data_IF_367278304125
#
_entry.id   IF_367278304125
#
_cell.length_a   1.000
_cell.length_b   1.000
_cell.length_c   1.000
_cell.angle_alpha   90.00
_cell.angle_beta   90.00
_cell.angle_gamma   90.00
#
_symmetry.space_group_name_H-M   'P 1'
#
loop_
_entity.id
_entity.type
_entity.pdbx_description
1 polymer ?
#
# COMPACT_ATOMS: atom_id res chain seq x y z
N UNK A 1 19.84 16.55 3.56
CA UNK A 1 19.51 16.52 4.17
C UNK A 1 19.32 16.71 3.94
N UNK A 2 19.76 16.27 3.88
CA UNK A 2 18.84 16.33 4.09
C UNK A 2 18.74 16.21 4.47
N UNK A 3 18.76 16.42 3.94
CA UNK A 3 17.99 16.16 4.77
C UNK A 3 17.54 16.29 4.98
N UNK A 4 18.18 16.18 5.21
CA UNK A 4 17.84 16.02 5.95
C UNK A 4 17.40 15.92 6.42
N UNK A 5 17.25 15.76 7.20
CA UNK A 5 16.73 15.72 7.64
C UNK A 5 16.95 15.72 8.10
N UNK A 6 17.11 16.03 8.60
CA UNK A 6 17.18 16.49 9.38
C UNK A 6 17.08 16.44 9.87
N UNK A 7 16.85 16.43 9.76
CA UNK A 7 16.60 16.78 11.21
C UNK A 7 15.31 16.08 11.42
N UNK A 8 15.33 15.85 11.27
CA UNK A 8 14.42 15.39 12.02
C UNK A 8 13.03 16.07 11.95
N UNK A 9 12.85 16.56 11.38
CA UNK A 9 11.98 17.32 10.52
C UNK A 9 10.96 16.86 9.62
N UNK A 10 9.80 16.18 10.22
CA UNK A 10 8.95 15.81 9.58
C UNK A 10 7.67 16.81 8.52
N UNK A 11 7.82 16.53 7.58
CA UNK A 11 7.54 17.64 6.61
C UNK A 11 6.00 16.77 5.72
N UNK A 12 4.96 18.12 5.97
CA UNK A 12 4.03 17.75 4.98
C UNK A 12 4.15 17.59 3.97
N UNK A 13 4.09 16.94 2.65
CA UNK A 13 4.21 16.62 1.43
C UNK A 13 3.13 17.92 0.63
N UNK A 14 2.98 17.97 -0.52
CA UNK A 14 1.91 18.76 -0.95
C UNK A 14 0.83 18.15 -1.83
N UNK A 15 1.48 16.67 -1.96
CA UNK A 15 0.55 15.32 -2.27
C UNK A 15 -0.46 15.10 -1.22
N UNK A 16 0.10 15.08 -0.30
CA UNK A 16 -0.71 14.70 1.65
C UNK A 16 -1.81 15.54 1.82
N UNK A 17 -2.15 16.40 0.62
CA UNK A 17 -3.66 17.14 0.97
C UNK A 17 -4.70 16.17 0.72
N UNK A 18 -4.65 15.33 0.94
CA UNK A 18 -5.50 14.19 0.85
C UNK A 18 -5.69 13.56 2.50
N UNK A 19 -6.95 13.83 2.73
CA UNK A 19 -6.80 12.93 4.26
C UNK A 19 -6.87 14.18 5.27
N UNK A 20 -7.38 13.59 6.37
CA UNK A 20 -7.25 14.31 7.72
C UNK A 20 -5.06 14.96 8.00
N UNK A 21 -4.65 14.04 7.69
CA UNK A 21 -3.25 14.62 8.01
C UNK A 21 -2.66 15.35 6.85
N UNK A 22 -3.05 15.42 6.03
CA UNK A 22 -2.49 16.30 5.13
C UNK A 22 -2.58 18.25 5.32
N UNK A 23 -3.75 18.32 6.27
CA UNK A 23 -4.63 19.17 6.73
C UNK A 23 -3.48 20.08 7.74
N UNK A 24 -2.64 19.49 8.66
CA UNK A 24 -2.53 19.52 10.19
C UNK A 24 -1.07 19.19 9.78
N UNK A 25 -0.44 18.21 8.94
CA UNK A 25 0.80 18.10 9.09
C UNK A 25 1.06 16.12 9.46
N UNK A 26 2.48 15.88 9.63
CA UNK A 26 2.06 14.74 10.19
C UNK A 26 2.55 14.81 12.33
N UNK A 27 1.97 14.19 13.00
CA UNK A 27 2.26 14.14 14.11
C UNK A 27 3.52 13.62 14.41
N UNK A 28 3.70 12.32 13.78
CA UNK A 28 4.82 11.45 13.84
C UNK A 28 4.93 11.26 12.30
N UNK A 29 6.29 10.51 12.29
CA UNK A 29 6.57 9.44 10.92
C UNK A 29 5.38 8.79 10.87
N UNK A 30 5.28 7.82 11.98
CA UNK A 30 3.76 6.88 12.01
C UNK A 30 2.36 7.28 10.92
N UNK A 31 2.31 8.49 11.49
CA UNK A 31 1.28 9.10 10.10
C UNK A 31 1.35 8.97 8.61
N UNK A 32 2.58 9.74 8.37
CA UNK A 32 2.96 9.31 7.20
C UNK A 32 2.75 8.04 6.72
N UNK A 33 2.78 6.56 7.15
CA UNK A 33 3.05 5.53 6.59
C UNK A 33 1.29 5.44 6.45
N UNK A 34 0.56 5.46 7.50
CA UNK A 34 -0.70 4.93 7.85
C UNK A 34 -1.22 5.72 6.52
N UNK A 35 -0.94 7.04 5.98
CA UNK A 35 -1.45 7.73 5.22
C UNK A 35 -1.54 6.86 3.87
N UNK A 36 -0.29 6.28 3.96
CA UNK A 36 -0.12 5.38 2.45
C UNK A 36 -0.68 3.81 2.12
N UNK A 37 -1.02 2.99 3.89
CA UNK A 37 -1.42 2.07 3.89
C UNK A 37 -2.44 2.12 4.32
N UNK A 38 -3.38 2.94 4.85
CA UNK A 38 -4.42 2.81 5.68
C UNK A 38 -5.69 2.61 5.34
N UNK A 39 -5.96 2.48 3.48
CA UNK A 39 -6.83 2.44 3.21
C UNK A 39 -7.75 0.64 3.62
N UNK A 40 -8.37 0.21 3.79
CA UNK A 40 -9.17 -1.24 4.60
C UNK A 40 -8.42 -2.15 4.07
N UNK A 41 -8.48 -2.07 2.30
CA UNK A 41 -7.07 -3.53 2.20
C UNK A 41 -6.54 -3.34 1.50
N UNK A 42 -5.18 -1.98 1.53
CA UNK A 42 -4.34 -1.82 0.95
C UNK A 42 -3.30 -2.69 1.64
N UNK A 43 -3.36 -3.08 2.97
CA UNK A 43 -1.83 -3.95 3.80
C UNK A 43 -2.33 -5.30 2.75
N UNK A 44 -3.67 -5.74 2.85
CA UNK A 44 -3.56 -7.55 2.30
C UNK A 44 -2.79 -6.74 0.65
N UNK A 45 -3.45 -6.01 0.34
CA UNK A 45 -2.88 -6.15 -1.23
C UNK A 45 -1.81 -6.20 -1.10
N UNK A 46 -1.02 -5.69 -0.81
CA UNK A 46 0.74 -5.13 -0.92
C UNK A 46 1.30 -6.91 -0.02
N UNK A 47 0.22 -7.47 0.67
CA UNK A 47 1.41 -8.35 1.29
C UNK A 47 0.48 -9.44 0.00
N UNK A 48 0.00 -9.41 -0.37
CA UNK A 48 -0.39 -10.77 -1.31
C UNK A 48 0.56 -10.68 -2.87
N UNK A 49 1.06 -9.04 -3.03
CA UNK A 49 2.17 -9.16 -3.93
C UNK A 49 3.59 -9.39 -3.69
N UNK A 50 3.84 -10.05 -2.20
CA UNK A 50 4.95 -10.34 -2.07
C UNK A 50 5.94 -11.13 -2.69
N UNK A 51 5.14 -11.90 -3.40
CA UNK A 51 5.91 -13.27 -3.69
C UNK A 51 5.99 -13.20 -5.46
N UNK A 52 5.28 -11.96 -5.85
CA UNK A 52 5.79 -11.56 -7.46
C UNK A 52 4.09 -11.11 -8.24
N UNK A 53 4.29 -10.39 -8.78
CA UNK A 53 2.79 -9.94 -9.80
C UNK A 53 1.26 -10.82 -9.84
N UNK A 54 0.23 -10.34 -9.59
CA UNK A 54 -0.22 -10.79 -9.70
C UNK A 54 -1.77 -9.99 -10.66
N UNK A 55 -2.63 -10.88 -11.53
CA UNK A 55 -3.67 -9.92 -11.83
C UNK A 55 -4.97 -9.79 -10.88
N UNK A 56 -5.57 -8.48 -11.34
CA UNK A 56 -6.85 -8.23 -11.16
C UNK A 56 -7.44 -9.55 -10.50
N UNK A 57 -8.17 -10.20 -11.61
CA UNK A 57 -8.26 -11.44 -10.54
C UNK A 57 -7.78 -12.52 -9.47
N UNK A 58 -7.01 -12.82 -9.61
CA UNK A 58 -6.08 -13.32 -8.34
C UNK A 58 -6.67 -12.68 -6.95
N UNK A 59 -6.08 -11.14 -7.29
CA UNK A 59 -6.30 -10.30 -6.33
C UNK A 59 -7.53 -9.81 -5.70
N UNK A 60 -8.61 -10.56 -6.48
CA UNK A 60 -10.22 -10.20 -5.77
C UNK A 60 -10.35 -11.64 -4.92
N UNK A 61 -10.15 -12.85 -5.40
CA UNK A 61 -9.78 -14.30 -4.97
C UNK A 61 -8.80 -13.99 -3.59
N UNK A 62 -7.85 -13.25 -3.29
CA UNK A 62 -6.99 -13.17 -2.44
C UNK A 62 -7.93 -12.32 -1.43
N UNK A 63 -8.78 -11.65 -1.96
CA UNK A 63 -9.54 -10.48 -0.75
C UNK A 63 -11.05 -10.41 -0.78
N UNK A 64 -11.34 -11.70 -0.87
CA UNK A 64 -12.74 -11.77 -0.97
C UNK A 64 -13.72 -10.76 -0.66
N UNK A 65 -13.76 -10.07 0.39
CA UNK A 65 -14.35 -9.55 0.89
C UNK A 65 -14.77 -8.06 -0.02
N UNK A 66 -13.63 -7.69 -0.55
CA UNK A 66 -13.57 -6.39 -1.33
C UNK A 66 -14.68 -6.80 -2.15
N UNK A 67 -15.21 -5.34 -2.67
CA UNK A 67 -16.11 -5.38 -3.84
C UNK A 67 -14.89 -4.94 -5.16
N UNK A 68 -15.53 -5.46 -6.20
CA UNK A 68 -14.51 -4.58 -7.41
C UNK A 68 -14.70 -3.35 -6.92
N UNK A 69 -15.24 -2.39 -6.87
CA UNK A 69 -15.24 -1.25 -7.06
C UNK A 69 -14.18 -0.88 -5.67
N UNK A 70 -14.06 -1.05 -4.66
CA UNK A 70 -13.30 -1.32 -3.50
C UNK A 70 -11.71 -1.93 -4.05
N UNK A 71 -11.20 -2.45 -4.58
CA UNK A 71 -10.31 -3.24 -4.99
C UNK A 71 -9.64 -2.20 -5.99
N UNK A 72 -10.36 -1.61 -7.06
CA UNK A 72 -10.25 -0.50 -8.28
C UNK A 72 -9.76 0.31 -7.11
N UNK A 73 -10.43 0.83 -6.43
CA UNK A 73 -9.79 2.30 -6.02
C UNK A 73 -9.12 2.09 -4.78
N UNK A 74 -8.50 0.99 -4.41
CA UNK A 74 -7.53 0.73 -3.64
C UNK A 74 -5.69 0.74 -4.28
N UNK A 75 -5.71 -0.07 -6.01
CA UNK A 75 -4.86 -0.46 -6.52
C UNK A 75 -4.64 1.03 -6.80
N UNK A 76 -5.95 1.66 -7.61
CA UNK A 76 -5.57 3.01 -7.72
C UNK A 76 -4.70 3.78 -6.93
N UNK A 77 -5.15 4.00 -5.29
CA UNK A 77 -4.44 4.76 -4.76
C UNK A 77 -3.02 4.23 -4.29
N UNK A 78 -2.87 2.80 -4.31
CA UNK A 78 -1.33 2.45 -4.34
C UNK A 78 -0.44 2.55 -5.43
N UNK A 79 -0.94 2.46 -6.65
CA UNK A 79 -0.03 3.18 -7.49
C UNK A 79 0.07 4.77 -7.28
N UNK A 80 -0.97 5.57 -7.64
CA UNK A 80 -0.64 6.87 -7.58
C UNK A 80 0.21 7.56 -6.78
N UNK A 81 0.33 6.21 -5.22
CA UNK A 81 1.47 6.31 -3.63
C UNK A 81 2.65 5.68 -4.59
N UNK A 82 2.97 5.32 -5.57
CA UNK A 82 4.14 4.86 -6.01
C UNK A 82 4.48 3.35 -5.22
N UNK A 83 3.59 2.58 -4.99
CA UNK A 83 3.87 1.60 -4.45
C UNK A 83 3.61 0.08 -4.76
N UNK A 84 3.01 0.42 -5.85
CA UNK A 84 2.90 -0.60 -7.27
C UNK A 84 2.67 -0.18 -8.23
N UNK A 85 3.28 -0.81 -9.57
CA UNK A 85 2.92 -1.20 -10.67
C UNK A 85 2.50 -1.26 -10.81
N UNK A 86 1.69 -1.18 -12.36
CA UNK A 86 0.59 -1.76 -13.16
C UNK A 86 1.09 -1.49 -14.43
N UNK A 87 0.73 -2.70 -15.14
CA UNK A 87 1.48 -3.39 -16.97
C UNK A 87 0.56 -4.01 -16.91
N UNK A 88 0.07 -3.05 -18.55
CA UNK A 88 -0.87 -3.84 -19.21
C UNK A 88 -0.07 -4.54 -20.14
N UNK A 89 -0.76 -5.71 -20.66
CA UNK A 89 -0.01 -6.76 -21.53
C UNK A 89 -0.88 -6.55 -23.22
N UNK A 90 -0.67 -6.09 -24.29
CA UNK A 90 -1.48 -5.98 -25.14
C UNK A 90 -1.87 -7.50 -25.64
N UNK A 91 -2.80 -8.38 -25.35
CA UNK A 91 -3.35 -9.20 -25.36
C UNK A 91 -5.30 -9.29 -25.70
N UNK A 92 -5.13 -10.11 -26.27
CA UNK A 92 -7.07 -10.39 -26.47
C UNK A 92 -7.92 -11.44 -25.67
N UNK A 93 -8.50 -10.81 -24.67
CA UNK A 93 -8.71 -10.11 -23.72
C UNK A 93 -7.12 -9.46 -23.20
N UNK A 94 -7.09 -8.19 -22.91
CA UNK A 94 -6.27 -7.27 -22.09
C UNK A 94 -5.85 -7.87 -21.14
N UNK A 95 -4.12 -8.21 -20.65
CA UNK A 95 -4.37 -8.86 -19.44
C UNK A 95 -3.32 -7.55 -18.46
N UNK A 96 -3.91 -7.08 -17.41
CA UNK A 96 -3.14 -6.12 -16.26
C UNK A 96 -2.66 -6.61 -15.11
N UNK A 97 -1.53 -6.77 -14.89
CA UNK A 97 -0.69 -7.63 -13.72
C UNK A 97 -0.23 -5.95 -12.85
N UNK A 98 -0.36 -6.35 -11.69
CA UNK A 98 0.09 -5.64 -10.39
C UNK A 98 1.57 -5.91 -9.89
N UNK A 99 2.09 -4.99 -9.19
CA UNK A 99 3.35 -5.83 -8.74
C UNK A 99 3.86 -4.63 -7.79
N UNK A 100 4.72 -5.26 -6.95
CA UNK A 100 5.27 -4.17 -5.85
C UNK A 100 6.23 -3.10 -6.78
N UNK A 101 6.67 -1.95 -6.22
CA UNK A 101 7.58 -0.89 -6.66
C UNK A 101 8.71 -1.67 -5.87
N UNK A 102 9.53 -0.57 -5.87
CA UNK A 102 10.93 -0.93 -5.01
C UNK A 102 10.35 -0.01 -3.48
N UNK A 103 9.62 0.65 -3.83
CA UNK A 103 8.99 1.40 -2.33
C UNK A 103 8.25 0.49 -2.05
N UNK A 104 7.34 -0.20 -2.58
CA UNK A 104 6.36 -1.23 -1.97
C UNK A 104 7.08 -1.98 -1.38
N UNK A 105 8.08 -2.85 -2.11
CA UNK A 105 8.83 -3.95 -1.38
C UNK A 105 9.58 -3.38 0.16
N UNK A 106 9.86 -2.19 0.18
CA UNK A 106 10.16 -1.76 1.36
C UNK A 106 9.25 -1.55 2.51
N UNK A 107 7.97 -1.77 2.12
CA UNK A 107 7.23 -1.97 3.29
C UNK A 107 7.15 -3.61 3.87
N UNK A 108 7.68 -4.06 3.16
CA UNK A 108 7.55 -5.94 3.86
C UNK A 108 7.75 -5.80 4.69
N UNK A 109 9.15 -5.77 5.65
CA UNK A 109 9.46 -5.94 6.54
C UNK A 109 8.53 -5.11 7.77
N UNK A 110 7.69 -4.46 7.35
CA UNK A 110 6.65 -3.86 7.94
C UNK A 110 5.48 -4.80 8.59
N UNK A 111 4.79 -4.92 7.23
CA UNK A 111 3.94 -5.34 7.04
C UNK A 111 3.88 -7.36 7.95
N UNK A 112 5.21 -7.35 7.48
CA UNK A 112 5.15 -8.64 8.11
C UNK A 112 5.34 -8.95 9.24
N UNK A 113 6.01 -8.01 10.30
CA UNK A 113 6.20 -7.86 11.86
C UNK A 113 4.47 -7.28 11.85
N UNK A 114 3.68 -6.11 11.58
CA UNK A 114 2.11 -6.15 11.84
C UNK A 114 1.45 -7.77 11.78
N UNK A 115 1.61 -8.37 10.45
CA UNK A 115 1.06 -9.94 10.54
C UNK A 115 1.06 -10.98 11.82
N UNK A 116 2.75 -10.53 11.91
CA UNK A 116 2.76 -11.67 13.84
C UNK A 116 2.16 -11.07 14.81
N UNK A 117 2.15 -9.84 14.94
CA UNK A 117 1.59 -8.66 15.89
C UNK A 117 -0.12 -9.82 15.89
N UNK A 118 -0.47 -9.32 14.63
CA UNK A 118 -1.66 -9.66 14.51
C UNK A 118 -2.31 -10.81 14.81
N UNK A 119 -1.51 -12.13 14.34
CA UNK A 119 -1.72 -13.38 14.75
C UNK A 119 -1.58 -13.66 16.64
N UNK A 120 -0.58 -13.29 16.64
CA UNK A 120 -0.74 -13.07 18.46
C UNK A 120 -1.63 -12.67 19.17
N UNK A 121 -2.02 -11.69 18.59
CA UNK A 121 -3.48 -10.48 19.23
C UNK A 121 -5.01 -11.65 19.29
N UNK A 122 -5.00 -12.58 17.67
CA UNK A 122 -6.25 -13.11 17.72
C UNK A 122 -5.76 -14.78 17.92
N UNK A 123 -5.01 -14.91 18.24
CA UNK A 123 -4.68 -16.37 19.04
C UNK A 123 -4.38 -17.12 17.87
N UNK A 124 -3.70 -16.76 16.91
CA UNK A 124 -3.40 -17.60 15.39
C UNK A 124 -1.68 -17.69 15.70
N UNK A 125 -1.08 -18.98 15.18
CA UNK A 125 0.22 -19.56 15.35
C UNK A 125 0.95 -19.02 14.26
#
# INVERSE_FOLDING_TARGET
MARSIKKDTYTVRPFAARGKYARTGYVSPIDATLEVIGGKYKVAILFHLKDGARRFGELRRLVPTATQRMLTTQLRELERDSLITRKVFAEIPPRVNYALSAEGKSLLPILAAMCEWGKRRIGCS
#
